data_IF_570042434064
#
_entry.id   IF_570042434064
#
_cell.length_a   1.000
_cell.length_b   1.000
_cell.length_c   1.000
_cell.angle_alpha   90.00
_cell.angle_beta   90.00
_cell.angle_gamma   90.00
#
_symmetry.space_group_name_H-M   'P 1'
#
loop_
_entity.id
_entity.type
_entity.pdbx_description
1 polymer ?
#
# COMPACT_ATOMS: atom_id res chain seq x y z
N UNK A 1 1.16 -43.05 34.83
CA UNK A 1 0.18 -43.50 34.17
C UNK A 1 -1.34 -42.88 34.25
N UNK A 2 -1.65 -42.05 32.93
CA UNK A 2 -2.79 -41.65 33.08
C UNK A 2 -3.56 -40.46 33.71
N UNK A 3 -4.08 -39.28 33.71
CA UNK A 3 -5.19 -39.00 32.19
C UNK A 3 -5.09 -37.34 31.98
N UNK A 4 -5.19 -36.96 30.55
CA UNK A 4 -5.44 -35.93 30.11
C UNK A 4 -6.37 -35.98 29.50
N UNK A 5 -8.12 -34.93 30.12
CA UNK A 5 -8.91 -34.87 29.79
C UNK A 5 -9.11 -33.78 28.64
N UNK A 6 -9.82 -34.30 27.60
CA UNK A 6 -9.88 -34.13 26.37
C UNK A 6 -11.37 -33.07 26.12
N UNK A 7 -11.06 -32.25 26.74
CA UNK A 7 -12.24 -31.35 26.96
C UNK A 7 -11.80 -29.68 26.73
N UNK A 8 -11.35 -29.52 25.68
CA UNK A 8 -11.23 -28.23 24.96
C UNK A 8 -11.34 -27.94 23.55
N UNK A 9 -11.60 -29.22 22.75
CA UNK A 9 -11.60 -28.28 22.02
C UNK A 9 -12.72 -27.97 20.92
N UNK A 10 -13.89 -28.01 22.02
CA UNK A 10 -15.08 -28.17 21.09
C UNK A 10 -15.81 -26.28 20.95
N UNK A 11 -15.31 -25.42 21.81
CA UNK A 11 -15.52 -23.94 21.91
C UNK A 11 -14.38 -22.95 21.16
N UNK A 12 -13.91 -23.74 20.10
CA UNK A 12 -13.13 -22.48 19.37
C UNK A 12 -13.27 -22.19 18.05
N UNK A 13 -14.20 -22.94 17.39
CA UNK A 13 -14.54 -22.81 16.21
C UNK A 13 -15.87 -21.58 16.13
N UNK A 14 -16.26 -21.63 16.97
CA UNK A 14 -17.81 -21.06 16.47
C UNK A 14 -17.77 -19.12 16.78
N UNK A 15 -16.54 -18.66 16.82
CA UNK A 15 -16.71 -17.06 17.53
C UNK A 15 -15.65 -16.16 16.56
N UNK A 16 -15.10 -16.86 15.70
CA UNK A 16 -14.22 -16.24 14.84
C UNK A 16 -14.78 -16.19 12.99
N UNK A 17 -15.02 -16.99 12.67
CA UNK A 17 -15.86 -17.50 11.74
C UNK A 17 -16.77 -16.29 10.41
N UNK A 18 -16.96 -15.29 11.17
CA UNK A 18 -17.41 -14.56 10.72
C UNK A 18 -16.30 -13.24 10.09
N UNK A 19 -15.08 -12.96 11.35
CA UNK A 19 -13.97 -12.38 10.60
C UNK A 19 -13.12 -13.03 9.33
N UNK A 20 -13.15 -14.52 9.75
CA UNK A 20 -12.50 -15.00 8.32
C UNK A 20 -13.21 -14.92 6.54
N UNK A 21 -14.55 -14.65 6.99
CA UNK A 21 -15.13 -14.56 5.95
C UNK A 21 -14.93 -12.98 5.10
N UNK A 22 -15.47 -12.27 6.37
CA UNK A 22 -15.26 -10.62 5.82
C UNK A 22 -13.58 -10.40 5.12
N UNK A 23 -12.63 -11.14 5.55
CA UNK A 23 -11.39 -10.99 5.06
C UNK A 23 -11.30 -11.43 3.74
N UNK A 24 -12.32 -12.57 3.19
CA UNK A 24 -11.94 -13.19 2.14
C UNK A 24 -12.44 -12.44 0.81
N UNK A 25 -13.63 -11.98 1.20
CA UNK A 25 -14.46 -10.89 0.28
C UNK A 25 -13.74 -10.06 -0.27
N UNK A 26 -13.74 -8.64 1.21
CA UNK A 26 -12.49 -7.47 0.48
C UNK A 26 -11.19 -7.91 -0.07
N UNK A 27 -10.79 -9.06 -0.62
CA UNK A 27 -9.60 -9.62 -1.11
C UNK A 27 -9.92 -9.46 -2.73
N UNK A 28 -10.69 -10.04 -3.11
CA UNK A 28 -11.29 -9.77 -4.80
C UNK A 28 -12.08 -8.90 -5.48
N UNK A 29 -12.19 -7.50 -4.45
CA UNK A 29 -12.69 -6.49 -5.20
C UNK A 29 -11.82 -5.10 -4.85
N UNK A 30 -10.37 -5.29 -4.85
CA UNK A 30 -9.58 -4.09 -4.59
C UNK A 30 -9.31 -3.23 -5.97
N UNK A 31 -10.13 -2.17 -6.08
CA UNK A 31 -10.00 -1.19 -7.32
C UNK A 31 -8.07 -1.44 -7.81
N UNK A 32 -8.45 -1.14 -9.22
CA UNK A 32 -7.11 -1.40 -9.38
C UNK A 32 -6.85 0.36 -9.49
N UNK A 33 -5.25 0.90 -9.14
CA UNK A 33 -5.24 2.31 -9.43
C UNK A 33 -6.03 3.14 -10.08
N UNK A 34 -6.06 2.65 -11.63
CA UNK A 34 -7.14 3.25 -12.70
C UNK A 34 -8.53 3.41 -12.48
N UNK A 35 -8.99 2.52 -11.23
CA UNK A 35 -10.31 2.57 -11.12
C UNK A 35 -10.39 3.35 -9.61
N UNK A 36 -9.87 3.75 -9.14
CA UNK A 36 -9.47 4.64 -8.01
C UNK A 36 -10.56 6.09 -8.37
N UNK A 37 -11.54 6.29 -7.33
CA UNK A 37 -12.09 7.63 -7.42
C UNK A 37 -11.45 8.68 -6.71
N UNK A 38 -10.56 9.01 -6.92
CA UNK A 38 -9.73 10.26 -6.24
C UNK A 38 -9.90 11.21 -6.73
N UNK A 39 -10.15 12.53 -5.53
CA UNK A 39 -10.69 13.88 -6.21
C UNK A 39 -9.03 14.66 -7.18
N UNK A 40 -9.44 15.60 -8.02
CA UNK A 40 -8.14 15.79 -8.59
C UNK A 40 -7.39 16.88 -7.15
N UNK A 41 -6.05 16.75 -7.39
CA UNK A 41 -4.96 16.65 -6.60
C UNK A 41 -5.12 16.23 -5.35
N UNK A 42 -5.80 14.79 -5.69
CA UNK A 42 -5.62 13.89 -4.38
C UNK A 42 -4.32 12.58 -4.16
N UNK A 43 -4.16 11.96 -3.35
CA UNK A 43 -3.26 10.90 -3.76
C UNK A 43 -3.63 9.92 -2.79
N UNK A 44 -3.30 8.52 -2.90
CA UNK A 44 -3.79 7.38 -1.76
C UNK A 44 -2.39 6.14 -1.92
N UNK A 45 -2.22 5.71 -0.94
CA UNK A 45 -0.96 4.54 -1.33
C UNK A 45 -2.34 3.22 -1.18
N UNK A 46 -2.24 2.39 -2.35
CA UNK A 46 -2.80 1.19 -2.22
C UNK A 46 -2.50 -0.03 -2.04
N UNK A 47 -2.96 -1.26 -1.28
CA UNK A 47 -2.04 -2.71 -1.88
C UNK A 47 -2.37 -3.51 -2.50
N UNK A 48 -2.32 -3.77 -3.34
CA UNK A 48 -2.69 -5.21 -4.63
C UNK A 48 -1.55 -5.77 -4.21
N UNK A 49 -1.74 -6.98 -3.91
CA UNK A 49 -1.53 -8.52 -3.39
C UNK A 49 -0.52 -8.57 -2.36
N UNK A 50 1.00 -8.71 -3.06
CA UNK A 50 2.04 -8.23 -2.49
C UNK A 50 2.77 -6.85 -2.98
N UNK A 51 1.84 -6.50 -3.92
CA UNK A 51 2.66 -4.95 -4.38
C UNK A 51 2.10 -3.36 -3.21
N UNK A 52 2.88 -2.35 -2.88
CA UNK A 52 2.11 -1.28 -2.50
C UNK A 52 2.31 -0.41 -3.44
N UNK A 53 1.36 0.33 -3.97
CA UNK A 53 1.74 1.77 -4.88
C UNK A 53 0.81 3.39 -3.87
N UNK A 54 1.71 4.16 -4.32
CA UNK A 54 1.49 5.20 -4.15
C UNK A 54 0.58 5.81 -5.44
N UNK A 55 -0.47 6.34 -5.68
CA UNK A 55 -1.37 6.68 -6.71
C UNK A 55 -1.74 8.21 -6.29
N UNK A 56 -1.28 9.28 -6.62
CA UNK A 56 -2.10 10.77 -7.21
C UNK A 56 -2.34 10.73 -8.43
N UNK A 57 -3.34 11.82 -8.46
CA UNK A 57 -4.15 12.37 -9.95
C UNK A 57 -4.11 13.41 -10.25
N UNK A 58 -3.55 13.90 -10.85
CA UNK A 58 -3.42 15.52 -10.78
C UNK A 58 -4.44 16.20 -11.25
N UNK A 59 -4.71 17.34 -11.21
CA UNK A 59 -5.64 18.23 -11.71
C UNK A 59 -6.01 18.09 -13.34
N UNK A 60 -5.23 17.68 -14.04
CA UNK A 60 -6.02 17.30 -15.52
C UNK A 60 -6.30 15.80 -15.24
N UNK A 61 -6.63 15.43 -14.36
CA UNK A 61 -7.49 13.85 -14.18
C UNK A 61 -6.47 12.46 -14.20
N UNK A 62 -5.35 12.73 -14.39
CA UNK A 62 -4.35 11.80 -14.68
C UNK A 62 -3.65 11.20 -13.33
N UNK A 63 -3.62 9.61 -13.39
CA UNK A 63 -2.99 9.14 -12.25
C UNK A 63 -1.95 8.59 -12.60
N UNK A 64 -1.24 9.43 -11.38
CA UNK A 64 0.53 9.19 -11.36
C UNK A 64 0.53 8.22 -10.30
N UNK A 65 1.44 6.56 -10.84
CA UNK A 65 1.12 5.24 -10.47
C UNK A 65 2.72 4.85 -9.92
N UNK A 66 3.62 5.08 -8.64
CA UNK A 66 4.75 4.72 -8.58
C UNK A 66 4.52 3.38 -7.62
N UNK A 67 6.15 2.95 -7.26
CA UNK A 67 5.83 2.06 -5.54
C UNK A 67 6.02 2.93 -4.56
N UNK A 68 5.17 2.89 -3.23
CA UNK A 68 5.30 3.22 -2.46
C UNK A 68 6.00 3.15 -1.29
N UNK A 69 7.41 1.82 -1.67
CA UNK A 69 7.89 1.40 -0.85
C UNK A 69 9.60 2.46 -1.59
N UNK A 70 10.07 2.96 -0.35
CA UNK A 70 11.03 3.45 -0.48
C UNK A 70 12.58 2.74 -1.07
N UNK A 71 13.13 3.31 -1.65
CA UNK A 71 13.97 2.13 -2.16
C UNK A 71 15.59 2.00 -1.23
N UNK A 72 15.37 3.03 -0.46
CA UNK A 72 16.44 3.44 0.63
C UNK A 72 16.51 2.10 1.58
N UNK A 73 15.47 2.20 2.10
CA UNK A 73 15.33 0.47 2.95
C UNK A 73 13.91 0.04 2.97
N UNK A 74 13.16 0.10 2.19
CA UNK A 74 11.74 -0.66 2.10
C UNK A 74 10.98 0.41 3.22
N UNK A 75 10.72 1.38 3.63
CA UNK A 75 9.72 2.21 4.09
C UNK A 75 8.96 2.56 3.42
N UNK A 76 7.29 2.52 3.80
CA UNK A 76 6.45 3.27 2.94
C UNK A 76 6.19 4.22 2.90
N UNK A 77 6.38 5.54 1.86
CA UNK A 77 6.19 6.67 1.79
C UNK A 77 5.00 7.29 2.27
N UNK A 78 4.97 8.42 2.39
CA UNK A 78 3.92 9.43 2.71
C UNK A 78 3.82 10.31 1.38
N UNK A 79 2.55 10.70 1.48
CA UNK A 79 1.60 11.77 0.43
C UNK A 79 2.08 13.25 1.28
N UNK A 80 2.50 13.72 0.85
CA UNK A 80 2.81 15.28 1.32
C UNK A 80 1.50 16.78 0.15
N UNK A 81 0.45 16.97 0.61
CA UNK A 81 -0.15 17.62 -0.19
C UNK A 81 0.28 18.79 -0.91
N UNK A 82 1.26 19.52 0.52
CA UNK A 82 1.86 20.72 -0.03
C UNK A 82 2.82 20.91 -0.82
N UNK A 83 3.46 19.79 -1.09
CA UNK A 83 4.40 20.35 -2.19
C UNK A 83 4.34 19.21 -3.22
N UNK A 84 3.00 18.07 -3.24
CA UNK A 84 2.79 16.60 -3.97
C UNK A 84 4.28 16.47 -4.40
N UNK A 85 4.75 15.81 -3.11
CA UNK A 85 5.84 14.61 -2.49
C UNK A 85 5.23 13.31 -2.15
N UNK A 86 6.20 12.35 -2.38
CA UNK A 86 6.18 10.92 -1.40
C UNK A 86 7.17 11.49 -0.61
N UNK A 87 7.31 11.57 0.42
CA UNK A 87 7.99 11.60 1.90
C UNK A 87 8.19 10.70 2.32
N UNK A 88 9.66 9.95 2.73
CA UNK A 88 9.66 9.17 3.76
C UNK A 88 9.97 9.31 5.05
N UNK A 89 9.42 9.11 5.88
CA UNK A 89 9.20 9.32 7.18
C UNK A 89 9.91 8.62 8.22
N UNK A 90 11.07 7.63 7.28
CA UNK A 90 11.57 6.84 8.22
C UNK A 90 13.44 7.96 8.32
N UNK A 91 13.54 8.54 7.32
CA UNK A 91 14.98 9.15 6.99
C UNK A 91 14.80 10.32 6.16
N UNK A 92 13.55 10.65 5.82
CA UNK A 92 13.42 12.14 4.86
C UNK A 92 13.80 12.02 3.58
N UNK A 93 13.91 10.80 2.82
CA UNK A 93 13.99 10.83 1.26
C UNK A 93 12.65 11.27 0.88
N UNK A 94 12.45 11.99 -0.59
CA UNK A 94 11.92 12.65 -0.99
C UNK A 94 11.60 12.50 -2.20
N UNK A 95 10.65 12.29 -2.81
CA UNK A 95 10.36 11.99 -4.61
C UNK A 95 9.48 13.11 -4.59
N UNK A 96 9.24 13.19 -6.17
CA UNK A 96 8.24 13.90 -6.78
C UNK A 96 7.01 13.17 -7.45
N UNK A 97 6.08 13.63 -7.41
CA UNK A 97 5.00 12.59 -7.52
C UNK A 97 4.75 11.61 -8.90
N UNK A 98 5.84 11.63 -9.58
CA UNK A 98 6.61 10.75 -10.83
C UNK A 98 7.69 9.88 -10.28
N UNK A 99 7.72 9.78 -9.00
CA UNK A 99 8.74 9.02 -8.08
C UNK A 99 10.13 9.08 -8.37
N UNK A 100 10.15 10.41 -8.89
CA UNK A 100 12.24 10.83 -9.40
C UNK A 100 12.34 11.32 -7.51
N UNK A 101 13.83 11.15 -7.64
CA UNK A 101 14.44 11.24 -6.15
C UNK A 101 14.76 12.83 -6.21
N UNK A 102 13.98 13.58 -5.27
CA UNK A 102 14.30 15.08 -4.74
C UNK A 102 15.43 15.42 -3.96
N UNK A 103 15.00 14.38 -3.03
CA UNK A 103 16.38 14.34 -1.67
C UNK A 103 16.51 13.32 -1.10
N UNK A 104 17.94 13.15 -0.86
CA UNK A 104 18.38 11.90 -0.12
C UNK A 104 17.93 11.54 0.98
N UNK A 105 17.83 10.23 1.83
CA UNK A 105 19.62 9.22 1.60
C UNK A 105 19.28 8.16 0.32
N UNK A 106 18.05 7.88 0.09
CA UNK A 106 17.80 7.22 -1.24
C UNK A 106 18.52 7.63 -2.72
N UNK A 107 18.70 6.94 -3.56
CA UNK A 107 19.62 7.39 -4.71
C UNK A 107 18.95 6.58 -6.03
N UNK A 108 17.45 5.90 -5.57
CA UNK A 108 17.08 5.49 -6.62
C UNK A 108 15.80 6.00 -7.00
N UNK A 109 15.00 6.30 -8.05
CA UNK A 109 13.63 6.48 -7.83
C UNK A 109 12.49 5.55 -7.44
N UNK A 110 11.25 6.21 -6.87
CA UNK A 110 10.37 4.72 -6.91
C UNK A 110 10.06 4.39 -8.33
N UNK A 111 10.01 2.79 -8.13
CA UNK A 111 9.88 2.60 -9.04
C UNK A 111 8.24 2.91 -10.05
N UNK A 112 7.68 3.20 -11.27
CA UNK A 112 6.70 3.79 -11.91
C UNK A 112 5.88 2.44 -12.23
N UNK A 113 4.92 2.48 -12.42
CA UNK A 113 4.06 1.31 -12.89
C UNK A 113 4.47 1.22 -14.72
N UNK A 114 5.05 1.86 -15.45
CA UNK A 114 4.98 1.68 -16.33
C UNK A 114 6.14 0.34 -16.74
N UNK A 115 7.19 0.67 -15.52
CA UNK A 115 8.09 -0.02 -15.48
C UNK A 115 7.80 -1.58 -15.18
N UNK A 116 6.90 -2.31 -15.84
CA UNK A 116 6.53 -3.52 -15.68
C UNK A 116 7.30 -4.66 -14.81
N UNK A 117 7.14 -4.84 -13.82
CA UNK A 117 6.92 -6.17 -13.30
C UNK A 117 5.75 -6.61 -12.39
N UNK A 118 5.02 -7.46 -12.92
CA UNK A 118 4.20 -8.62 -12.61
C UNK A 118 4.86 -9.52 -11.40
#
# INVERSE_FOLDING_TARGET
PSRFSTTAAGDLVEENADVAASFVGDWLTKPRAEELDLAPDEATVLREGSSVRGVYRDDGGDHHVVSAICPHMGCLVEWNDGDRTWDCPCHGSRFDYEGGVIDGPAVEDLPSSADGTD
#
